data_IF_599928200225
#
_entry.id   IF_599928200225
#
_cell.length_a   1.000
_cell.length_b   1.000
_cell.length_c   1.000
_cell.angle_alpha   90.00
_cell.angle_beta   90.00
_cell.angle_gamma   90.00
#
_symmetry.space_group_name_H-M   'P 1'
#
loop_
_entity.id
_entity.type
_entity.pdbx_description
1 polymer ?
#
# COMPACT_ATOMS: atom_id res chain seq x y z
N UNK A 1 23.81 -20.68 -9.37
CA UNK A 1 22.99 -19.53 -9.42
C UNK A 1 23.22 -19.66 -7.46
N UNK A 2 23.91 -18.38 -7.42
CA UNK A 2 24.79 -18.07 -6.16
C UNK A 2 23.18 -17.38 -5.46
N UNK A 3 22.97 -17.45 -4.19
CA UNK A 3 21.80 -17.31 -3.17
C UNK A 3 22.93 -16.23 -2.26
N UNK A 4 22.96 -15.15 -1.55
CA UNK A 4 23.33 -14.22 -0.67
C UNK A 4 22.09 -13.63 -0.17
N UNK A 5 22.29 -13.14 0.97
CA UNK A 5 21.65 -11.84 2.09
C UNK A 5 21.31 -10.65 0.93
N UNK A 6 20.54 -9.94 1.41
CA UNK A 6 19.97 -8.42 0.95
C UNK A 6 20.99 -7.78 1.12
N UNK A 7 21.19 -6.74 0.98
CA UNK A 7 21.68 -5.60 0.94
C UNK A 7 19.89 -4.59 1.22
N UNK A 8 20.87 -3.70 2.77
CA UNK A 8 19.68 -2.76 3.22
C UNK A 8 18.89 -2.09 2.21
N UNK A 9 19.13 -1.63 1.14
CA UNK A 9 18.69 -1.09 -0.23
C UNK A 9 17.72 -1.59 -0.84
N UNK A 10 18.16 -3.13 -0.97
CA UNK A 10 17.70 -3.96 -1.89
C UNK A 10 15.92 -4.71 -0.70
N UNK A 11 16.29 -4.38 0.37
CA UNK A 11 15.11 -5.04 1.62
C UNK A 11 13.60 -4.77 0.87
N UNK A 12 14.60 -3.49 0.51
CA UNK A 12 12.12 -2.63 -0.06
C UNK A 12 11.49 -3.22 -1.08
N UNK A 13 12.61 -3.76 -1.63
CA UNK A 13 12.01 -4.91 -3.03
C UNK A 13 12.04 -5.71 -2.44
N UNK A 14 11.52 -6.62 -1.60
CA UNK A 14 10.57 -7.65 -1.12
C UNK A 14 9.60 -7.31 -1.16
N UNK A 15 9.19 -6.23 -1.16
CA UNK A 15 7.19 -6.12 -1.14
C UNK A 15 6.99 -5.23 -2.57
N UNK A 16 5.96 -5.60 -2.66
CA UNK A 16 4.91 -4.84 -3.71
C UNK A 16 5.44 -3.69 -3.86
N UNK A 17 5.54 -2.77 -5.00
CA UNK A 17 5.99 -1.63 -5.43
C UNK A 17 4.67 -1.02 -6.18
N UNK A 18 5.21 0.23 -5.95
CA UNK A 18 4.01 1.22 -6.58
C UNK A 18 4.22 1.00 -8.24
N UNK A 19 3.27 1.39 -9.11
CA UNK A 19 3.32 1.19 -10.50
C UNK A 19 4.21 1.72 -11.09
N UNK A 20 4.83 3.81 -10.43
CA UNK A 20 6.21 3.58 -11.35
C UNK A 20 7.44 3.16 -11.02
N UNK A 21 7.66 2.63 -9.67
CA UNK A 21 8.61 1.72 -9.61
C UNK A 21 9.13 0.26 -10.25
N UNK A 22 7.74 -0.53 -10.38
CA UNK A 22 7.62 -1.44 -10.84
C UNK A 22 8.07 -1.01 -12.45
N UNK A 23 7.71 -0.31 -13.10
CA UNK A 23 7.52 -0.10 -14.16
C UNK A 23 9.62 0.18 -14.44
N UNK A 24 9.70 1.17 -13.89
CA UNK A 24 11.51 1.17 -13.83
C UNK A 24 12.22 -0.04 -13.52
N UNK A 25 11.78 -0.71 -12.74
CA UNK A 25 12.66 -2.06 -12.31
C UNK A 25 12.42 -2.66 -12.84
N UNK A 26 11.44 -3.11 -13.46
CA UNK A 26 10.99 -4.57 -14.70
C UNK A 26 10.00 -5.78 -13.96
N UNK A 27 9.72 -5.20 -13.14
CA UNK A 27 8.40 -6.11 -12.50
C UNK A 27 7.92 -6.85 -13.82
N UNK A 28 8.30 -8.40 -12.98
CA UNK A 28 7.70 -9.26 -13.66
C UNK A 28 6.45 -9.76 -13.08
N UNK A 29 6.62 -10.46 -11.57
CA UNK A 29 5.46 -10.84 -11.04
C UNK A 29 6.20 -11.56 -9.26
N UNK A 30 5.02 -11.79 -8.69
CA UNK A 30 5.31 -11.98 -7.27
C UNK A 30 5.19 -13.58 -7.32
N UNK A 31 6.09 -14.73 -6.47
CA UNK A 31 5.63 -15.59 -6.35
C UNK A 31 5.36 -16.08 -4.70
N UNK A 32 4.07 -16.60 -4.46
CA UNK A 32 4.01 -16.85 -3.14
C UNK A 32 4.22 -17.94 -2.62
N UNK A 33 4.56 -18.69 -1.46
CA UNK A 33 4.86 -19.72 -1.32
C UNK A 33 5.16 -20.36 0.08
N UNK A 34 5.02 -21.09 0.50
CA UNK A 34 5.47 -21.59 1.72
C UNK A 34 5.13 -23.31 2.12
N UNK A 35 4.76 -23.48 3.18
CA UNK A 35 4.57 -25.36 3.34
C UNK A 35 2.94 -25.19 4.02
N UNK A 36 2.72 -26.51 3.49
CA UNK A 36 1.49 -27.15 4.37
C UNK A 36 1.46 -27.68 5.56
N UNK A 37 1.17 -28.48 5.99
CA UNK A 37 0.58 -29.21 7.30
C UNK A 37 1.36 -30.83 6.78
N UNK A 38 1.45 -31.22 5.82
CA UNK A 38 2.00 -32.60 5.18
C UNK A 38 3.58 -32.10 4.42
N UNK A 39 3.99 -31.07 4.84
CA UNK A 39 5.39 -30.70 4.75
C UNK A 39 5.75 -30.62 2.96
N UNK A 40 5.20 -30.08 2.03
CA UNK A 40 4.96 -29.92 0.68
C UNK A 40 5.10 -28.40 0.75
N UNK A 41 6.54 -27.97 -0.04
CA UNK A 41 6.42 -27.09 -0.40
C UNK A 41 5.04 -26.69 -1.63
N UNK A 42 4.09 -25.65 -1.66
CA UNK A 42 3.14 -24.61 -2.45
C UNK A 42 3.68 -23.55 -2.68
N UNK A 43 3.43 -23.44 -4.40
CA UNK A 43 3.77 -21.79 -4.58
C UNK A 43 2.45 -21.40 -5.84
N UNK A 44 2.26 -20.03 -5.77
CA UNK A 44 1.35 -19.69 -6.29
C UNK A 44 2.40 -18.71 -7.17
N UNK A 45 2.09 -18.08 -8.62
CA UNK A 45 2.71 -17.18 -8.77
C UNK A 45 1.68 -15.68 -9.48
N UNK A 46 1.93 -14.93 -8.88
CA UNK A 46 0.97 -13.34 -9.58
C UNK A 46 1.48 -12.83 -10.78
N UNK A 47 1.05 -12.46 -11.45
CA UNK A 47 1.57 -12.09 -13.02
C UNK A 47 1.48 -10.41 -12.97
N UNK A 48 2.27 -9.71 -12.87
CA UNK A 48 2.75 -8.09 -12.71
C UNK A 48 2.53 -7.78 -14.50
N UNK A 49 3.94 -8.27 -15.22
CA UNK A 49 4.07 -8.08 -16.48
C UNK A 49 4.54 -9.33 -17.15
N UNK A 50 3.24 -9.91 -18.09
CA UNK A 50 3.43 -10.73 -18.76
C UNK A 50 4.70 -10.49 -20.16
N UNK A 51 5.01 -9.19 -20.06
CA UNK A 51 6.09 -9.39 -21.62
C UNK A 51 7.44 -9.80 -21.01
N UNK A 52 7.52 -9.78 -19.83
CA UNK A 52 9.09 -9.92 -18.78
C UNK A 52 9.23 -11.42 -18.56
N UNK A 53 8.02 -12.21 -18.74
CA UNK A 53 7.71 -13.72 -18.52
C UNK A 53 8.32 -14.31 -19.50
N UNK A 54 9.44 -14.21 -19.58
CA UNK A 54 9.78 -15.13 -21.07
C UNK A 54 10.31 -17.08 -19.86
N UNK A 55 10.22 -17.60 -21.42
CA UNK A 55 11.02 -19.12 -20.99
C UNK A 55 11.88 -19.03 -20.33
N UNK A 56 13.39 -18.12 -20.50
CA UNK A 56 14.28 -17.90 -20.12
C UNK A 56 14.09 -17.49 -18.29
N UNK A 57 13.42 -16.92 -18.34
CA UNK A 57 12.64 -16.49 -17.17
C UNK A 57 12.39 -17.43 -16.12
N UNK A 58 11.18 -18.27 -16.60
CA UNK A 58 10.61 -19.28 -15.85
C UNK A 58 11.62 -20.63 -15.72
N UNK A 59 12.40 -20.83 -17.07
CA UNK A 59 13.32 -21.92 -16.19
C UNK A 59 14.40 -21.31 -15.22
N UNK A 60 14.27 -20.18 -15.13
CA UNK A 60 15.63 -19.70 -14.45
C UNK A 60 14.65 -19.71 -12.94
N UNK A 61 13.62 -19.26 -12.87
CA UNK A 61 12.83 -19.46 -11.21
C UNK A 61 12.74 -20.65 -11.00
N UNK A 62 12.31 -21.63 -12.10
CA UNK A 62 12.51 -23.34 -11.26
C UNK A 62 13.56 -23.71 -11.31
N UNK A 63 14.61 -23.37 -11.56
CA UNK A 63 15.99 -23.78 -11.27
C UNK A 63 16.28 -23.51 -9.80
N UNK A 64 16.01 -21.98 -9.36
CA UNK A 64 16.18 -21.42 -7.95
C UNK A 64 15.33 -22.29 -7.01
N UNK A 65 13.69 -22.97 -7.67
CA UNK A 65 13.07 -23.35 -6.81
C UNK A 65 13.75 -24.34 -6.07
N UNK A 66 14.18 -25.49 -7.01
CA UNK A 66 14.84 -26.27 -6.97
C UNK A 66 16.62 -26.61 -6.14
N UNK A 67 16.99 -25.22 -6.51
CA UNK A 67 17.93 -24.89 -5.36
C UNK A 67 18.03 -24.82 -4.19
N UNK A 68 16.91 -24.03 -3.79
CA UNK A 68 16.33 -23.42 -2.53
C UNK A 68 16.25 -24.62 -2.18
N UNK A 69 15.49 -25.77 -2.81
CA UNK A 69 14.34 -26.82 -1.73
C UNK A 69 15.41 -28.38 -2.12
N UNK A 70 16.69 -28.41 -2.62
CA UNK A 70 17.76 -29.53 -2.33
C UNK A 70 17.80 -30.11 -1.34
N UNK A 71 18.05 -31.63 -1.55
CA UNK A 71 17.90 -32.04 -0.42
C UNK A 71 19.50 -32.48 0.41
N UNK A 72 20.27 -31.38 -0.67
CA UNK A 72 21.59 -32.00 0.47
C UNK A 72 21.67 -30.89 1.31
N UNK A 73 21.72 -29.37 0.33
CA UNK A 73 21.84 -28.03 1.06
C UNK A 73 21.23 -27.25 1.02
N UNK A 74 19.61 -27.43 0.68
CA UNK A 74 18.29 -26.46 0.62
C UNK A 74 17.87 -26.26 1.76
N UNK A 75 17.58 -24.74 2.89
CA UNK A 75 17.41 -24.67 3.44
C UNK A 75 15.71 -24.24 3.40
N UNK A 76 15.33 -23.98 2.15
CA UNK A 76 14.16 -24.01 2.07
C UNK A 76 13.22 -25.72 1.36
N UNK A 77 14.17 -26.54 1.82
CA UNK A 77 13.54 -28.00 2.02
C UNK A 77 11.92 -27.88 2.84
N UNK A 78 12.23 -27.89 3.92
CA UNK A 78 10.88 -27.72 4.85
C UNK A 78 11.33 -26.35 5.90
N UNK A 79 10.11 -25.95 6.25
CA UNK A 79 9.70 -24.60 7.52
C UNK A 79 11.11 -25.34 8.49
N UNK A 80 11.57 -26.35 8.95
CA UNK A 80 12.14 -26.76 10.19
C UNK A 80 13.94 -26.50 9.70
N UNK A 81 14.02 -26.88 8.65
CA UNK A 81 15.08 -26.15 8.07
C UNK A 81 15.64 -24.64 7.35
N UNK A 82 14.36 -24.35 7.50
CA UNK A 82 14.21 -22.46 7.48
C UNK A 82 14.30 -22.15 8.44
N UNK A 83 14.08 -22.21 9.83
CA UNK A 83 14.46 -22.01 11.04
C UNK A 83 15.53 -22.60 11.53
N UNK A 84 16.12 -23.74 11.23
CA UNK A 84 17.25 -24.18 11.83
C UNK A 84 18.46 -23.03 10.79
N UNK A 85 18.56 -22.54 9.22
CA UNK A 85 19.22 -21.86 8.63
C UNK A 85 19.01 -20.10 9.01
N UNK A 86 18.18 -19.69 9.39
CA UNK A 86 17.38 -18.28 9.85
C UNK A 86 18.53 -18.17 11.22
N UNK A 87 18.21 -19.39 12.14
CA UNK A 87 18.75 -19.55 13.62
C UNK A 87 20.28 -19.11 13.71
N UNK A 88 20.79 -19.66 12.52
CA UNK A 88 22.52 -19.73 12.33
C UNK A 88 22.76 -18.41 11.70
N UNK A 89 22.18 -17.94 11.26
CA UNK A 89 21.73 -16.36 10.12
C UNK A 89 21.39 -15.70 10.60
N UNK A 90 21.69 -14.87 12.06
CA UNK A 90 20.64 -14.04 12.48
C UNK A 90 21.06 -12.48 11.75
N UNK A 91 22.01 -12.65 11.43
CA UNK A 91 22.86 -10.85 10.44
C UNK A 91 22.00 -10.87 9.00
N UNK A 92 21.23 -11.82 8.54
CA UNK A 92 20.77 -11.49 7.59
C UNK A 92 19.38 -11.18 8.31
N UNK A 93 18.97 -10.75 9.42
CA UNK A 93 17.04 -10.59 9.41
C UNK A 93 17.12 -8.98 9.35
N UNK A 94 16.17 -9.06 9.03
CA UNK A 94 15.66 -7.66 9.09
C UNK A 94 14.48 -7.60 9.76
N UNK A 95 13.94 -6.24 10.38
CA UNK A 95 12.61 -5.77 10.75
C UNK A 95 11.84 -5.81 9.27
N UNK A 96 10.63 -6.85 9.41
CA UNK A 96 9.95 -6.78 8.31
C UNK A 96 8.08 -6.39 9.15
N UNK A 97 7.54 -6.15 8.25
CA UNK A 97 5.93 -5.33 8.99
C UNK A 97 5.44 -5.60 9.71
N UNK A 98 5.89 -7.26 10.26
CA UNK A 98 4.93 -7.78 10.65
C UNK A 98 5.23 -9.01 11.91
N UNK A 99 7.00 -9.01 11.79
CA UNK A 99 7.96 -9.66 12.29
C UNK A 99 9.19 -9.85 11.70
N UNK A 100 10.10 -10.65 12.32
CA UNK A 100 11.51 -10.66 12.04
C UNK A 100 11.67 -11.41 10.59
N UNK A 101 11.90 -10.73 9.66
CA UNK A 101 11.83 -11.44 8.55
C UNK A 101 13.66 -11.62 7.77
N UNK A 102 13.54 -12.68 7.29
CA UNK A 102 15.44 -13.22 5.99
C UNK A 102 15.30 -12.91 4.96
N UNK A 103 15.85 -12.00 4.11
CA UNK A 103 16.14 -11.71 2.85
C UNK A 103 17.30 -12.46 2.04
N UNK A 104 16.89 -12.81 1.23
CA UNK A 104 17.91 -13.60 0.05
C UNK A 104 17.86 -12.68 -1.63
N UNK A 105 19.05 -13.05 -2.43
CA UNK A 105 19.03 -12.77 -3.54
C UNK A 105 19.83 -13.71 -4.23
N UNK A 106 18.66 -14.10 -5.51
CA UNK A 106 19.81 -14.46 -6.17
C UNK A 106 19.57 -14.02 -7.73
N UNK A 107 20.58 -14.25 -8.64
CA UNK A 107 20.83 -13.67 -9.97
C UNK A 107 20.91 -14.75 -11.27
N UNK A 108 20.31 -14.30 -12.23
CA UNK A 108 20.61 -15.29 -13.44
C UNK A 108 21.23 -14.01 -14.10
N UNK A 109 21.39 -14.34 -15.26
CA UNK A 109 22.29 -13.25 -16.40
C UNK A 109 21.02 -11.63 -16.45
N UNK A 110 19.98 -12.19 -16.63
CA UNK A 110 19.13 -11.04 -16.85
C UNK A 110 18.04 -10.89 -15.72
N UNK A 111 17.58 -11.77 -14.84
CA UNK A 111 16.76 -11.95 -13.56
C UNK A 111 17.29 -11.54 -12.51
N UNK A 112 16.42 -10.73 -11.55
CA UNK A 112 17.09 -11.46 -10.45
C UNK A 112 15.86 -11.20 -9.45
N UNK A 113 15.91 -12.36 -8.62
CA UNK A 113 14.57 -12.83 -7.86
C UNK A 113 15.11 -12.54 -6.43
N UNK A 114 14.34 -11.21 -6.07
CA UNK A 114 14.90 -11.01 -4.33
C UNK A 114 13.49 -11.65 -3.34
N UNK A 115 14.30 -12.41 -2.71
CA UNK A 115 13.22 -13.16 -1.56
C UNK A 115 13.25 -12.32 -0.26
N UNK A 116 11.88 -12.74 0.19
CA UNK A 116 12.11 -13.22 2.05
C UNK A 116 11.30 -14.23 2.36
N UNK A 117 11.53 -14.37 3.39
CA UNK A 117 11.14 -15.50 4.06
C UNK A 117 10.94 -14.72 6.23
N UNK A 118 9.68 -15.56 6.20
CA UNK A 118 9.02 -15.29 8.14
C UNK A 118 9.07 -16.89 8.33
N UNK A 119 10.35 -17.67 9.33
CA UNK A 119 10.13 -18.70 10.34
C UNK A 119 9.06 -18.81 10.62
N UNK A 120 8.42 -17.40 11.50
CA UNK A 120 7.60 -17.81 12.14
C UNK A 120 5.95 -17.73 11.86
N UNK A 121 6.14 -17.60 10.55
CA UNK A 121 4.73 -17.69 10.16
C UNK A 121 4.51 -19.00 9.49
N UNK A 122 3.16 -19.77 9.68
CA UNK A 122 2.93 -21.06 9.35
C UNK A 122 2.84 -21.51 8.35
N UNK A 123 2.15 -20.59 7.46
CA UNK A 123 1.78 -20.86 5.41
C UNK A 123 2.20 -19.55 5.07
N UNK A 124 2.31 -19.34 3.75
CA UNK A 124 2.14 -18.05 3.01
C UNK A 124 3.86 -17.65 3.22
N UNK A 125 4.75 -17.92 3.96
CA UNK A 125 5.97 -17.68 4.49
C UNK A 125 7.14 -17.49 4.09
N UNK A 126 7.00 -17.46 2.45
CA UNK A 126 7.97 -17.21 1.61
C UNK A 126 7.63 -16.59 0.09
N UNK A 127 8.12 -15.19 0.08
CA UNK A 127 7.88 -14.92 -1.37
C UNK A 127 8.61 -14.03 -1.84
N UNK A 128 8.69 -14.34 -3.17
CA UNK A 128 9.81 -13.89 -4.63
C UNK A 128 9.51 -12.96 -5.96
N UNK A 129 10.03 -11.91 -5.33
CA UNK A 129 9.58 -10.77 -6.24
C UNK A 129 10.85 -10.77 -7.13
N UNK A 130 9.85 -10.62 -8.36
CA UNK A 130 10.28 -11.17 -10.14
C UNK A 130 11.07 -9.98 -10.72
N UNK A 131 12.01 -9.69 -11.10
CA UNK A 131 12.16 -8.54 -11.49
C UNK A 131 13.52 -8.30 -13.11
N UNK A 132 13.22 -7.53 -13.71
CA UNK A 132 14.71 -7.34 -15.01
C UNK A 132 15.91 -7.01 -14.13
N UNK A 133 16.89 -7.71 -13.84
CA UNK A 133 17.75 -7.39 -13.08
C UNK A 133 18.71 -6.06 -13.52
N UNK A 134 19.18 -5.83 -14.35
CA UNK A 134 20.07 -4.80 -15.01
C UNK A 134 19.07 -3.15 -14.82
N UNK A 135 17.94 -3.33 -14.71
CA UNK A 135 16.87 -2.44 -14.05
C UNK A 135 16.62 -2.22 -13.05
N UNK A 136 16.77 -3.22 -11.99
CA UNK A 136 16.07 -3.31 -10.57
C UNK A 136 17.42 -2.59 -10.02
N UNK A 137 18.70 -2.96 -10.85
CA UNK A 137 19.77 -2.30 -10.55
C UNK A 137 20.41 -1.50 -9.99
N UNK A 138 20.09 -0.90 -11.67
CA UNK A 138 19.92 0.71 -11.68
C UNK A 138 19.14 1.61 -11.37
N UNK A 139 17.91 1.17 -10.87
CA UNK A 139 17.25 1.78 -10.08
C UNK A 139 17.32 2.17 -8.74
N UNK A 140 18.10 1.09 -7.58
CA UNK A 140 18.63 0.65 -6.27
C UNK A 140 19.76 2.04 -6.71
N UNK A 141 20.59 1.70 -7.33
CA UNK A 141 21.89 2.11 -7.30
C UNK A 141 21.62 3.83 -7.60
N UNK A 142 20.73 4.11 -8.40
CA UNK A 142 19.74 5.71 -8.33
C UNK A 142 18.90 6.15 -6.92
N UNK A 143 18.47 5.22 -6.41
CA UNK A 143 17.85 5.47 -5.67
C UNK A 143 18.65 5.79 -4.14
N UNK A 144 19.80 4.81 -4.14
CA UNK A 144 21.31 5.05 -3.27
C UNK A 144 21.63 6.56 -2.89
N UNK A 145 21.53 7.46 -3.85
CA UNK A 145 21.87 8.51 -3.95
C UNK A 145 20.94 10.02 -3.25
N UNK A 146 19.70 9.56 -2.48
CA UNK A 146 18.97 9.55 -1.78
C UNK A 146 18.06 10.79 -2.72
N UNK A 147 16.42 11.24 -1.94
CA UNK A 147 15.69 12.03 -2.30
C UNK A 147 15.92 13.31 -2.27
N UNK A 148 15.81 14.44 -2.73
CA UNK A 148 16.16 15.68 -2.54
C UNK A 148 14.86 16.10 -2.48
N UNK A 149 14.63 17.17 -1.26
CA UNK A 149 13.69 17.92 -1.07
C UNK A 149 14.14 19.51 -1.28
N UNK A 150 13.36 20.57 -2.32
CA UNK A 150 13.25 22.34 -2.48
C UNK A 150 12.05 22.53 -1.79
N UNK A 151 12.55 24.14 -1.44
CA UNK A 151 11.90 25.26 -1.90
C UNK A 151 10.69 25.57 -2.91
N UNK A 152 9.70 26.32 -3.26
CA UNK A 152 9.36 26.25 -4.70
C UNK A 152 10.02 26.69 -5.54
N UNK A 153 10.92 27.61 -4.79
CA UNK A 153 12.25 28.88 -5.24
C UNK A 153 13.32 27.66 -5.67
N UNK A 154 13.26 26.27 -5.53
CA UNK A 154 14.33 25.26 -6.85
C UNK A 154 15.55 25.46 -5.31
N UNK A 155 15.87 26.10 -4.32
CA UNK A 155 16.69 25.94 -3.28
C UNK A 155 16.40 24.43 -2.52
N UNK A 156 17.64 24.08 -2.46
CA UNK A 156 17.23 22.93 -2.16
C UNK A 156 17.24 23.04 -0.16
N UNK A 157 16.83 22.20 0.46
CA UNK A 157 16.72 22.48 1.60
C UNK A 157 17.21 21.27 2.32
N UNK A 158 16.60 19.94 2.03
CA UNK A 158 17.52 18.71 2.66
C UNK A 158 17.69 17.19 1.50
N UNK A 159 18.69 16.42 1.92
CA UNK A 159 18.22 15.31 1.28
C UNK A 159 17.83 13.75 2.54
N UNK A 160 17.20 13.26 1.85
CA UNK A 160 16.67 11.60 2.92
C UNK A 160 17.33 10.36 2.22
N UNK A 161 17.38 9.35 2.53
CA UNK A 161 17.17 8.41 2.16
C UNK A 161 15.90 7.50 1.10
N UNK A 162 15.51 6.94 0.25
CA UNK A 162 14.98 6.18 -0.46
C UNK A 162 14.59 5.33 0.76
N UNK A 163 12.94 5.41 1.39
CA UNK A 163 12.34 4.98 1.98
C UNK A 163 12.61 5.69 3.50
N UNK A 164 13.09 6.64 3.65
CA UNK A 164 13.06 7.58 5.00
C UNK A 164 11.39 8.16 4.85
N UNK A 165 11.22 8.74 5.92
CA UNK A 165 9.97 9.93 6.17
C UNK A 165 10.37 11.16 6.19
N UNK A 166 9.55 11.94 6.32
CA UNK A 166 9.58 13.18 6.06
C UNK A 166 8.53 13.05 7.07
N UNK A 167 8.49 14.88 7.91
CA UNK A 167 7.38 14.89 9.14
C UNK A 167 6.94 16.57 8.17
N UNK A 168 5.62 16.23 7.72
CA UNK A 168 5.15 17.25 7.26
C UNK A 168 4.31 18.36 8.60
N UNK A 169 4.28 19.24 8.59
CA UNK A 169 3.60 19.94 9.84
C UNK A 169 2.72 20.94 8.89
N UNK A 170 1.36 21.05 8.71
CA UNK A 170 0.41 21.41 8.33
C UNK A 170 0.05 22.77 9.29
N UNK A 171 -0.41 24.13 8.68
CA UNK A 171 -0.55 25.41 9.20
C UNK A 171 -1.68 25.35 10.33
N UNK A 172 -2.64 24.11 10.03
CA UNK A 172 -3.52 24.03 11.28
C UNK A 172 -2.92 23.53 12.71
N UNK A 173 -1.42 23.43 12.24
CA UNK A 173 -0.51 22.47 13.59
C UNK A 173 -0.55 20.95 14.13
N UNK A 174 -1.32 20.50 12.73
CA UNK A 174 -1.37 18.93 12.65
C UNK A 174 -0.04 18.52 11.81
N UNK A 175 0.52 17.50 12.25
CA UNK A 175 1.76 16.77 12.48
C UNK A 175 1.63 15.65 11.21
N UNK A 176 1.99 15.13 10.22
CA UNK A 176 2.05 13.94 9.99
C UNK A 176 3.40 13.26 9.17
N UNK A 177 3.98 12.02 9.43
CA UNK A 177 4.81 11.59 8.89
C UNK A 177 4.55 10.69 7.81
N UNK A 178 5.33 10.79 6.28
CA UNK A 178 5.23 10.31 5.13
C UNK A 178 6.63 9.50 4.74
N UNK A 179 6.44 7.83 4.54
CA UNK A 179 7.38 7.14 3.82
C UNK A 179 7.36 7.97 2.48
N UNK A 180 9.09 8.02 1.65
CA UNK A 180 8.99 8.75 0.59
C UNK A 180 10.00 7.45 -0.36
N UNK A 181 9.36 7.50 -1.47
CA UNK A 181 10.26 6.57 -2.35
C UNK A 181 10.63 7.09 -3.65
N UNK A 182 11.84 6.91 -3.67
CA UNK A 182 12.78 7.49 -5.08
C UNK A 182 12.56 7.12 -6.20
N UNK A 183 11.83 7.97 -7.40
CA UNK A 183 11.54 7.80 -8.69
C UNK A 183 12.58 8.41 -9.32
N UNK A 184 13.20 9.84 -10.19
CA UNK A 184 13.98 9.87 -10.22
C UNK A 184 14.23 11.28 -9.40
N UNK A 185 15.19 12.37 -10.34
CA UNK A 185 15.94 13.35 -9.77
C UNK A 185 14.91 14.55 -9.85
N UNK A 186 13.51 14.56 -10.56
CA UNK A 186 12.87 14.83 -10.75
C UNK A 186 11.44 14.74 -9.82
N UNK A 187 10.86 13.65 -9.22
CA UNK A 187 9.97 12.59 -9.02
C UNK A 187 10.21 12.06 -7.73
N UNK A 188 9.42 12.44 -6.97
CA UNK A 188 9.44 11.31 -5.45
C UNK A 188 7.83 10.92 -5.34
N UNK A 189 7.68 9.53 -4.90
CA UNK A 189 6.48 9.40 -4.13
C UNK A 189 6.87 10.03 -2.57
N UNK A 190 5.47 10.59 -2.16
CA UNK A 190 5.48 10.78 -0.58
C UNK A 190 3.95 10.57 -0.02
N UNK A 191 4.22 9.20 0.52
CA UNK A 191 3.07 8.27 1.23
C UNK A 191 2.93 7.54 -0.31
N UNK A 192 1.50 7.61 -0.73
CA UNK A 192 1.19 7.09 -1.81
C UNK A 192 1.08 7.98 -2.74
N UNK A 193 1.75 9.17 -3.31
CA UNK A 193 1.17 10.37 -4.06
C UNK A 193 2.12 10.39 -5.06
N UNK A 194 2.75 10.35 -6.30
CA UNK A 194 3.51 10.78 -6.65
C UNK A 194 3.60 12.57 -6.92
N UNK A 195 4.76 13.05 -6.95
CA UNK A 195 5.07 14.51 -7.33
C UNK A 195 6.27 14.56 -7.79
N UNK A 196 6.22 16.00 -8.76
CA UNK A 196 7.30 16.41 -9.09
C UNK A 196 7.81 17.24 -7.83
N UNK A 197 9.18 17.65 -7.88
CA UNK A 197 9.33 17.97 -6.79
C UNK A 197 9.12 19.43 -6.58
N UNK A 198 9.01 20.33 -7.29
CA UNK A 198 8.44 21.48 -7.46
C UNK A 198 7.69 21.55 -6.75
N UNK A 199 6.11 21.06 -7.69
CA UNK A 199 4.81 20.99 -7.16
C UNK A 199 4.48 20.24 -6.03
N UNK A 200 5.38 19.57 -5.49
CA UNK A 200 5.12 19.20 -3.73
C UNK A 200 5.32 20.48 -3.30
N UNK A 201 6.61 20.89 -3.12
CA UNK A 201 6.94 22.57 -2.48
C UNK A 201 5.55 23.61 -2.82
N UNK A 202 5.26 23.42 -3.89
CA UNK A 202 4.85 24.86 -4.25
C UNK A 202 3.36 24.69 -3.09
N UNK A 203 2.88 23.18 -3.54
CA UNK A 203 1.45 22.75 -2.62
C UNK A 203 1.38 23.18 -0.87
N UNK A 204 3.28 22.89 -0.23
CA UNK A 204 3.66 22.63 0.74
C UNK A 204 3.71 24.31 1.33
N UNK A 205 4.26 25.12 0.78
CA UNK A 205 4.42 26.33 0.57
C UNK A 205 2.93 27.38 0.48
N UNK A 206 1.88 26.97 -0.57
CA UNK A 206 0.98 27.46 -0.41
C UNK A 206 -0.31 27.19 0.52
N UNK A 207 0.11 26.21 1.12
CA UNK A 207 -0.78 25.76 2.13
C UNK A 207 -0.46 26.29 3.95
N UNK A 208 0.93 26.60 3.58
CA UNK A 208 1.40 27.25 4.87
C UNK A 208 1.73 26.05 5.93
N UNK A 209 2.09 25.23 4.81
CA UNK A 209 3.00 23.88 5.77
C UNK A 209 4.28 23.81 5.08
N UNK A 210 5.34 23.09 6.68
CA UNK A 210 6.55 22.85 6.22
C UNK A 210 7.22 21.40 6.35
N UNK A 211 8.11 21.18 5.94
CA UNK A 211 8.00 19.36 5.75
C UNK A 211 9.97 19.36 6.38
N UNK A 212 10.31 18.68 7.01
CA UNK A 212 11.62 18.24 7.67
C UNK A 212 11.83 16.66 7.62
N UNK A 213 13.26 16.44 7.72
CA UNK A 213 13.03 14.68 7.84
C UNK A 213 13.08 14.54 8.67
N UNK A 214 12.64 13.40 8.97
CA UNK A 214 12.36 12.82 10.57
C UNK A 214 13.71 12.23 10.75
N UNK A 215 14.04 12.56 12.26
CA UNK A 215 15.52 11.96 12.55
C UNK A 215 15.38 10.49 12.81
N UNK A 216 16.19 9.82 11.93
CA UNK A 216 16.21 8.16 12.33
C UNK A 216 16.52 8.01 13.59
N UNK A 217 15.03 7.39 14.48
CA UNK A 217 15.50 7.21 15.77
C UNK A 217 16.63 6.07 15.96
N UNK A 218 17.25 6.50 16.74
CA UNK A 218 18.24 5.54 17.22
C UNK A 218 17.50 4.36 18.15
N UNK A 219 17.75 3.14 17.75
CA UNK A 219 16.36 2.71 18.53
C UNK A 219 16.94 2.22 19.78
N UNK A 220 15.57 2.91 20.44
CA UNK A 220 15.36 2.44 22.23
C UNK A 220 13.77 2.17 22.04
N UNK A 221 13.74 0.73 21.84
CA UNK A 221 12.14 0.53 21.55
C UNK A 221 11.30 1.08 22.80
N UNK A 222 10.58 1.19 22.37
CA UNK A 222 8.81 1.29 23.29
C UNK A 222 7.78 1.68 21.75
N UNK A 223 7.39 0.76 22.22
CA UNK A 223 6.07 -0.07 21.40
C UNK A 223 5.22 0.72 22.20
N UNK A 224 3.84 1.37 21.20
CA UNK A 224 2.60 0.92 21.43
C UNK A 224 1.77 1.16 20.18
N UNK A 225 1.81 0.09 19.38
CA UNK A 225 0.61 0.36 18.49
C UNK A 225 -0.91 -0.41 19.73
N UNK A 226 -1.71 0.14 19.43
CA UNK A 226 -3.40 -0.17 19.86
C UNK A 226 -3.58 -0.75 18.83
N UNK A 227 -3.34 -2.26 18.38
CA UNK A 227 -4.01 -2.94 17.55
C UNK A 227 -5.50 -2.96 18.45
N UNK A 228 -6.56 -2.69 17.85
CA UNK A 228 -7.83 -2.56 18.47
C UNK A 228 -8.64 -3.47 17.28
N UNK A 229 -8.19 -4.99 17.94
CA UNK A 229 -9.61 -6.01 16.82
C UNK A 229 -10.90 -5.89 16.99
N UNK A 230 -11.76 -5.75 15.99
CA UNK A 230 -12.94 -5.34 16.19
C UNK A 230 -13.79 -6.47 14.96
N UNK A 231 -14.46 -7.93 15.10
CA UNK A 231 -15.48 -8.59 14.67
C UNK A 231 -15.57 -8.57 13.18
N UNK A 232 -15.42 -9.28 12.74
CA UNK A 232 -16.18 -9.67 11.30
C UNK A 232 -17.73 -9.63 11.36
N UNK A 233 -17.91 -7.93 11.40
CA UNK A 233 -19.26 -7.38 10.62
C UNK A 233 -18.63 -6.67 9.95
N UNK A 234 -18.89 -6.13 8.40
CA UNK A 234 -18.67 -5.58 7.53
C UNK A 234 -17.91 -5.48 6.38
N UNK A 235 -17.85 -6.92 5.91
CA UNK A 235 -17.10 -7.27 4.45
C UNK A 235 -18.21 -7.83 3.73
N UNK A 236 -17.87 -7.39 2.18
CA UNK A 236 -19.02 -7.17 1.52
C UNK A 236 -18.44 -7.94 0.07
N UNK A 237 -19.03 -8.44 -0.99
CA UNK A 237 -18.40 -8.83 -2.03
C UNK A 237 -18.26 -7.94 -3.36
N UNK A 238 -17.20 -7.85 -3.86
CA UNK A 238 -17.03 -6.89 -4.98
C UNK A 238 -16.91 -7.93 -5.92
N UNK A 239 -17.43 -8.03 -7.36
CA UNK A 239 -17.51 -8.27 -8.31
C UNK A 239 -16.54 -7.34 -9.10
N UNK A 240 -15.49 -7.77 -9.45
CA UNK A 240 -14.05 -6.77 -10.41
C UNK A 240 -14.73 -6.92 -11.97
N UNK A 241 -14.55 -5.71 -12.48
CA UNK A 241 -14.57 -6.01 -14.15
C UNK A 241 -13.71 -7.46 -14.64
N UNK A 242 -12.99 -8.06 -14.17
CA UNK A 242 -12.15 -9.11 -14.87
C UNK A 242 -12.57 -10.14 -14.49
N UNK A 243 -13.63 -10.45 -13.31
CA UNK A 243 -14.43 -11.66 -13.42
C UNK A 243 -13.98 -12.37 -11.94
N UNK A 244 -13.74 -11.88 -11.46
CA UNK A 244 -13.18 -12.27 -9.65
C UNK A 244 -14.01 -11.35 -8.80
N UNK A 245 -14.26 -11.89 -7.42
CA UNK A 245 -14.91 -12.00 -6.57
C UNK A 245 -13.96 -11.61 -5.39
N UNK A 246 -14.00 -10.02 -5.00
CA UNK A 246 -12.80 -10.04 -4.04
C UNK A 246 -13.87 -9.56 -2.49
N UNK A 247 -13.13 -9.98 -1.62
CA UNK A 247 -14.11 -9.54 0.01
C UNK A 247 -13.48 -8.23 0.37
N UNK A 248 -14.01 -6.99 0.29
CA UNK A 248 -13.87 -5.58 1.18
C UNK A 248 -14.72 -5.13 2.30
N UNK A 249 -13.94 -4.23 3.00
CA UNK A 249 -14.61 -3.58 3.45
C UNK A 249 -14.57 -1.98 3.33
N UNK A 250 -15.46 -1.16 3.46
CA UNK A 250 -15.49 0.17 3.30
C UNK A 250 -14.95 1.15 4.81
N UNK A 251 -13.90 1.67 4.24
CA UNK A 251 -13.60 3.12 5.08
C UNK A 251 -14.46 4.33 4.57
N UNK A 252 -14.31 5.15 6.18
CA UNK A 252 -14.85 6.61 5.57
C UNK A 252 -14.24 7.67 6.00
N UNK A 253 -13.87 9.14 5.68
CA UNK A 253 -12.96 10.26 5.77
C UNK A 253 -13.50 11.18 5.53
N UNK A 254 -12.73 12.24 5.56
CA UNK A 254 -12.99 13.66 4.69
C UNK A 254 -12.09 14.13 3.88
N UNK A 255 -12.13 14.44 2.65
CA UNK A 255 -11.21 14.96 1.85
C UNK A 255 -10.78 16.64 2.68
N UNK A 256 -9.66 16.63 2.88
CA UNK A 256 -8.77 17.94 3.44
C UNK A 256 -9.18 19.46 2.72
N UNK A 257 -9.30 19.01 1.61
CA UNK A 257 -9.63 20.64 1.27
C UNK A 257 -10.97 21.28 1.09
N UNK A 258 -12.36 20.41 1.58
CA UNK A 258 -13.39 21.12 1.19
C UNK A 258 -14.31 20.12 2.14
N UNK A 259 -13.97 19.18 3.22
CA UNK A 259 -14.13 18.22 4.60
C UNK A 259 -15.67 17.39 3.44
N UNK A 260 -15.47 17.39 2.47
CA UNK A 260 -16.10 16.59 1.73
C UNK A 260 -16.16 15.28 2.07
N UNK A 261 -17.54 14.02 1.25
CA UNK A 261 -16.87 12.69 2.02
C UNK A 261 -16.02 12.23 1.23
N UNK A 262 -15.07 11.71 1.87
CA UNK A 262 -13.91 10.39 1.57
C UNK A 262 -14.65 8.69 1.51
N UNK A 263 -14.92 8.07 1.09
CA UNK A 263 -15.15 6.78 0.68
C UNK A 263 -13.75 5.91 0.32
N UNK A 264 -13.15 5.20 1.01
CA UNK A 264 -11.94 4.07 0.32
C UNK A 264 -12.51 2.65 0.67
N UNK A 265 -12.12 1.39 0.04
CA UNK A 265 -12.30 0.38 -0.10
C UNK A 265 -10.79 0.05 0.42
N UNK A 266 -10.60 -1.54 1.64
CA UNK A 266 -9.77 -2.40 1.87
C UNK A 266 -10.48 -3.74 1.88
N UNK A 267 -9.41 -4.29 1.24
CA UNK A 267 -9.25 -5.75 1.43
C UNK A 267 -8.65 -6.43 2.55
N UNK A 268 -9.44 -7.29 2.97
CA UNK A 268 -8.46 -8.27 3.92
C UNK A 268 -8.01 -9.60 3.76
N UNK A 269 -7.21 -9.95 2.68
CA UNK A 269 -6.45 -10.96 2.45
C UNK A 269 -5.52 -11.62 3.79
N UNK A 270 -5.15 -12.21 4.43
CA UNK A 270 -4.66 -12.99 5.15
C UNK A 270 -5.14 -11.90 6.76
N UNK A 271 -6.11 -11.46 6.76
CA UNK A 271 -6.47 -11.11 8.16
C UNK A 271 -5.96 -9.23 8.46
N UNK A 272 -5.13 -8.51 7.80
CA UNK A 272 -5.07 -7.56 7.65
C UNK A 272 -5.53 -6.35 6.42
N UNK A 273 -5.68 -5.59 7.32
CA UNK A 273 -6.87 -4.65 6.10
C UNK A 273 -5.85 -3.88 5.00
N UNK A 274 -6.26 -4.25 3.92
CA UNK A 274 -5.70 -3.29 2.64
C UNK A 274 -5.81 -2.57 1.88
N UNK A 275 -5.34 -1.65 1.50
CA UNK A 275 -5.83 -0.32 0.72
C UNK A 275 -6.30 -1.05 -0.58
N UNK A 276 -7.63 -1.28 -0.97
CA UNK A 276 -8.21 -1.71 -2.45
C UNK A 276 -8.22 -0.79 -3.33
N UNK A 277 -8.34 0.31 -3.37
CA UNK A 277 -9.36 1.79 -3.99
C UNK A 277 -10.05 2.37 -3.42
N UNK A 278 -10.16 3.83 -4.21
CA UNK A 278 -10.81 4.62 -3.26
C UNK A 278 -12.51 5.10 -4.39
N UNK A 279 -13.06 4.77 -3.68
CA UNK A 279 -14.55 4.95 -3.96
C UNK A 279 -14.92 6.01 -4.54
N UNK A 280 -14.39 7.22 -3.67
CA UNK A 280 -14.98 8.47 -4.51
C UNK A 280 -14.01 9.16 -4.75
N UNK A 281 -14.11 10.59 -5.50
CA UNK A 281 -13.24 11.53 -5.82
C UNK A 281 -13.72 12.76 -5.36
N UNK A 282 -12.41 13.55 -5.01
CA UNK A 282 -12.71 14.79 -4.70
C UNK A 282 -12.60 15.59 -6.11
N UNK A 283 -13.75 16.27 -6.57
CA UNK A 283 -13.85 17.21 -7.64
C UNK A 283 -13.55 18.65 -7.11
N UNK A 284 -13.64 19.30 -6.13
CA UNK A 284 -12.84 20.55 -5.02
C UNK A 284 -14.72 21.38 -5.18
N UNK A 285 -15.54 20.14 -6.18
CA UNK A 285 -17.25 21.12 -6.14
C UNK A 285 -17.80 20.64 -4.49
N UNK A 286 -18.58 21.83 -4.31
CA UNK A 286 -19.11 21.92 -2.82
C UNK A 286 -20.38 20.83 -3.11
N UNK A 287 -20.66 19.71 -2.46
CA UNK A 287 -21.81 18.86 -2.73
C UNK A 287 -22.24 18.46 -1.26
N UNK A 288 -23.91 18.66 -1.64
CA UNK A 288 -24.37 18.06 -0.14
C UNK A 288 -23.74 17.11 0.61
N UNK A 289 -23.91 17.08 2.22
CA UNK A 289 -23.61 16.10 3.02
C UNK A 289 -24.14 14.73 2.86
N UNK A 290 -22.94 14.08 2.44
CA UNK A 290 -23.32 12.69 2.37
C UNK A 290 -23.41 12.31 0.79
N UNK A 291 -23.35 13.38 0.10
CA UNK A 291 -23.04 12.98 -1.50
C UNK A 291 -21.49 13.09 -1.92
N UNK A 292 -21.04 12.67 -3.16
CA UNK A 292 -19.69 12.23 -2.80
C UNK A 292 -19.78 11.88 -4.74
N UNK A 293 -18.83 12.00 -5.70
CA UNK A 293 -18.59 11.93 -7.06
C UNK A 293 -17.75 10.24 -6.61
N UNK A 294 -18.58 9.34 -7.84
CA UNK A 294 -17.64 8.14 -7.41
C UNK A 294 -16.44 7.79 -8.15
N UNK A 295 -15.72 7.34 -8.43
CA UNK A 295 -14.69 6.68 -9.56
C UNK A 295 -15.19 5.81 -9.86
N UNK A 296 -16.05 5.72 -10.85
CA UNK A 296 -16.25 4.90 -11.99
C UNK A 296 -15.90 4.67 -13.34
N UNK A 297 -14.44 5.38 -13.31
CA UNK A 297 -13.70 6.07 -14.32
C UNK A 297 -12.46 4.70 -14.17
N UNK A 298 -11.69 4.74 -12.74
CA UNK A 298 -10.80 4.01 -12.29
C UNK A 298 -11.65 2.63 -11.89
N UNK A 299 -12.75 2.21 -11.66
CA UNK A 299 -13.30 1.25 -10.64
C UNK A 299 -14.98 1.06 -11.62
N UNK A 300 -15.02 0.83 -12.90
CA UNK A 300 -16.39 0.75 -13.10
C UNK A 300 -17.60 -0.26 -12.28
N UNK A 301 -17.26 -0.76 -11.80
CA UNK A 301 -18.02 -1.83 -10.98
C UNK A 301 -18.82 -1.11 -9.84
N UNK A 302 -17.70 -0.24 -9.68
CA UNK A 302 -18.79 0.51 -8.06
C UNK A 302 -20.50 0.89 -8.59
N UNK A 303 -20.61 1.01 -9.67
CA UNK A 303 -22.32 1.64 -9.82
C UNK A 303 -23.05 0.47 -9.24
N UNK A 304 -22.59 -1.07 -9.69
CA UNK A 304 -23.28 -1.83 -9.33
C UNK A 304 -23.58 -2.25 -7.83
N UNK A 305 -21.80 -2.26 -7.64
CA UNK A 305 -21.67 -2.84 -6.49
C UNK A 305 -22.61 -1.72 -5.29
N UNK A 306 -21.95 -0.51 -5.46
CA UNK A 306 -23.08 0.62 -4.79
C UNK A 306 -24.44 0.50 -3.97
N UNK A 307 -25.00 0.48 -5.44
CA UNK A 307 -26.52 0.01 -5.40
C UNK A 307 -27.01 -1.14 -4.82
N UNK A 308 -26.30 -2.78 -5.38
CA UNK A 308 -26.95 -3.42 -5.12
C UNK A 308 -27.22 -3.63 -3.61
N UNK A 309 -26.28 -3.39 -2.84
CA UNK A 309 -25.73 -3.60 -1.80
C UNK A 309 -25.92 -2.27 -0.56
N UNK A 310 -26.89 -1.00 -1.17
CA UNK A 310 -27.83 0.02 -1.29
C UNK A 310 -26.68 0.67 -0.01
N UNK A 311 -26.11 1.12 -0.47
CA UNK A 311 -24.77 1.56 0.01
C UNK A 311 -24.98 3.14 -0.04
N UNK A 312 -25.09 3.50 -1.64
CA UNK A 312 -25.64 4.75 -2.07
C UNK A 312 -26.32 4.29 -3.42
N UNK A 313 -27.37 5.61 -3.65
CA UNK A 313 -28.12 6.08 -4.69
C UNK A 313 -27.80 7.10 -5.79
N UNK A 314 -27.30 6.67 -7.13
CA UNK A 314 -27.03 7.76 -7.80
C UNK A 314 -27.94 9.02 -7.85
N UNK A 315 -27.44 10.15 -8.13
CA UNK A 315 -28.65 11.32 -7.54
C UNK A 315 -29.24 11.53 -9.06
N UNK A 316 -28.98 11.02 -10.20
CA UNK A 316 -28.89 11.67 -11.53
C UNK A 316 -27.94 12.86 -11.84
N UNK A 317 -27.14 13.32 -11.12
CA UNK A 317 -26.02 14.37 -11.73
C UNK A 317 -24.74 13.78 -11.43
N UNK A 318 -23.73 14.49 -13.00
CA UNK A 318 -22.48 13.85 -13.16
C UNK A 318 -22.07 15.49 -13.19
N UNK A 319 -20.20 15.33 -12.88
CA UNK A 319 -19.67 16.26 -13.16
C UNK A 319 -18.47 15.87 -14.00
N UNK A 320 -17.73 16.39 -15.16
CA UNK A 320 -16.39 16.50 -15.75
C UNK A 320 -15.41 16.87 -15.30
N UNK A 321 -14.56 16.23 -15.18
CA UNK A 321 -13.32 16.91 -15.18
C UNK A 321 -11.76 16.06 -15.93
N UNK A 322 -11.30 17.06 -16.70
CA UNK A 322 -10.62 16.63 -17.91
C UNK A 322 -11.51 15.82 -18.59
N UNK A 323 -11.27 14.77 -19.12
CA UNK A 323 -11.74 13.76 -20.31
C UNK A 323 -12.80 12.81 -19.10
N UNK A 324 -12.73 12.82 -18.39
CA UNK A 324 -13.71 12.10 -17.38
C UNK A 324 -14.99 12.83 -16.50
N UNK A 325 -15.85 11.89 -16.74
CA UNK A 325 -16.97 12.18 -16.24
C UNK A 325 -17.31 11.39 -14.65
N UNK A 326 -18.15 11.80 -13.67
CA UNK A 326 -18.07 11.43 -12.21
C UNK A 326 -19.23 11.30 -11.99
N UNK A 327 -20.16 10.13 -11.40
CA UNK A 327 -21.45 10.27 -11.15
C UNK A 327 -21.44 10.80 -9.82
N UNK A 328 -22.01 11.62 -9.23
CA UNK A 328 -22.88 11.88 -7.57
C UNK A 328 -23.74 11.04 -7.31
N UNK A 329 -23.34 10.31 -6.12
CA UNK A 329 -24.32 9.39 -5.22
C UNK A 329 -24.21 10.51 -4.04
N UNK A 330 -25.72 9.57 -3.46
CA UNK A 330 -25.99 9.87 -2.17
C UNK A 330 -25.79 8.37 -1.39
N UNK A 331 -24.90 8.89 -0.36
CA UNK A 331 -24.51 7.44 0.81
C UNK A 331 -25.95 7.80 1.87
N UNK A 332 -26.21 5.96 1.72
CA UNK A 332 -27.06 5.95 3.04
C UNK A 332 -26.32 5.96 4.21
N UNK A 333 -26.98 7.24 4.78
CA UNK A 333 -26.35 7.10 6.23
C UNK A 333 -26.36 6.25 7.81
N UNK A 334 -27.47 5.38 7.24
CA UNK A 334 -27.54 4.67 8.33
C UNK A 334 -27.01 3.49 8.08
N UNK A 335 -26.71 3.13 6.88
CA UNK A 335 -25.64 1.86 6.54
C UNK A 335 -24.25 2.04 6.31
N UNK A 336 -24.13 3.79 6.01
CA UNK A 336 -22.68 4.16 6.05
C UNK A 336 -22.16 4.17 8.11
N UNK A 337 -22.62 4.06 8.60
CA UNK A 337 -22.71 3.82 10.17
C UNK A 337 -22.95 2.79 10.79
N UNK A 338 -23.22 1.54 10.21
CA UNK A 338 -23.04 0.61 10.24
C UNK A 338 -22.24 -0.11 10.10
N UNK A 339 -21.50 0.12 8.93
CA UNK A 339 -20.37 -0.35 7.63
C UNK A 339 -18.81 0.39 8.85
N UNK A 340 -19.10 2.00 8.43
CA UNK A 340 -18.04 2.66 9.41
C UNK A 340 -18.60 3.49 10.14
N UNK A 341 -18.56 2.52 11.66
CA UNK A 341 -18.99 3.77 12.57
C UNK A 341 -18.26 5.07 13.29
N UNK A 342 -17.16 4.60 13.30
CA UNK A 342 -16.02 5.42 13.80
C UNK A 342 -15.73 6.41 12.39
N UNK A 343 -15.80 6.26 11.39
CA UNK A 343 -15.23 7.00 10.32
C UNK A 343 -16.17 8.15 10.04
N UNK A 344 -17.32 7.66 10.09
CA UNK A 344 -19.11 8.57 9.83
C UNK A 344 -18.78 9.06 10.49
N UNK A 345 -18.81 8.50 12.38
CA UNK A 345 -18.69 9.90 13.16
C UNK A 345 -17.44 11.01 13.35
N UNK A 346 -16.71 10.63 13.23
CA UNK A 346 -15.73 11.43 12.69
C UNK A 346 -15.85 12.47 11.24
N UNK A 347 -16.30 12.13 10.48
CA UNK A 347 -17.00 12.95 9.51
C UNK A 347 -17.97 13.94 10.09
N UNK A 348 -19.10 13.53 10.59
CA UNK A 348 -19.64 14.38 11.05
C UNK A 348 -19.68 15.52 12.07
N UNK A 349 -18.59 14.90 12.89
CA UNK A 349 -17.88 16.05 13.44
C UNK A 349 -17.55 16.98 13.19
N UNK A 350 -16.48 16.86 11.67
CA UNK A 350 -15.94 17.70 10.86
C UNK A 350 -17.07 18.80 10.50
N UNK A 351 -17.81 17.99 10.08
CA UNK A 351 -19.32 18.98 9.14
C UNK A 351 -20.12 19.52 9.81
N UNK A 352 -19.80 19.00 11.32
CA UNK A 352 -20.77 20.05 12.57
C UNK A 352 -22.57 18.88 12.16
N UNK A 353 -22.25 17.71 12.15
CA UNK A 353 -23.75 17.01 11.33
C UNK A 353 -24.08 15.81 12.86
N UNK A 354 -23.49 16.53 13.48
CA UNK A 354 -23.69 15.80 15.19
C UNK A 354 -24.93 16.38 16.15
N UNK A 355 -25.42 15.35 15.33
CA UNK A 355 -27.29 16.01 16.23
C UNK A 355 -26.80 14.94 17.74
N UNK A 356 -26.63 15.47 18.27
CA UNK A 356 -27.50 14.84 20.08
C UNK A 356 -29.01 15.09 19.70
N UNK A 357 -29.61 13.84 20.22
CA UNK A 357 -31.26 14.05 19.56
C UNK A 357 -31.75 15.09 20.76
N UNK A 358 -32.66 16.18 20.44
CA UNK A 358 -32.96 16.88 21.48
C UNK A 358 -33.76 16.67 22.60
N UNK A 359 -33.64 16.23 23.94
CA UNK A 359 -33.87 16.11 25.02
C UNK A 359 -35.47 17.43 24.64
N UNK A 360 -36.35 16.94 24.63
CA UNK A 360 -37.52 17.29 24.43
C UNK A 360 -37.32 17.97 26.31
N UNK A 361 -37.60 19.15 26.37
CA UNK A 361 -37.84 19.82 27.66
C UNK A 361 -39.42 19.26 28.36
N UNK A 362 -39.61 18.54 28.89
CA UNK A 362 -41.05 18.44 29.52
C UNK A 362 -41.16 19.92 30.00
N UNK A 363 -41.37 21.10 29.13
CA UNK A 363 -42.59 21.69 29.95
C UNK A 363 -43.25 21.49 30.79
N UNK A 364 -43.23 21.83 32.29
CA UNK A 364 -43.78 21.84 33.16
C UNK A 364 -45.79 21.85 33.36
#
# INVERSE_FOLDING_TARGET
MEIRPLTKAEQKYTYRQSMQISGQTGSIGVMYGGYKSDKEFYSRFYDLNERWKTREFEEGLENLLNSLRSDKDGFMRNLDTMREYTACHPQNAFQGKEATEYGFRADTEKYAYVMRCNPAKENDNVEIHCYVKEWLDQHISKAEKGIRFINSRYDELFHIADGEKIKIRYSGGEEQERVCRYIDEYHTEVGNNLYHICQFAEIMERNGSEYTPVEPETVQAQEKEQAQENKTEGTLELKTQFGTTENVSLTVNTYVDNNSLYVGMTTAEDGFPEPYGDVTVNLLSSVPPYCAFVDTNNMPELEDFLVKNGIAEFTGLMQKSGYCSYPLYQFNVEKMRRLCPDGMAAYEQVNGLDKKPEKKEKSR
#
